data_IF_360028070610
#
_entry.id   IF_360028070610
#
_cell.length_a   1.000
_cell.length_b   1.000
_cell.length_c   1.000
_cell.angle_alpha   90.00
_cell.angle_beta   90.00
_cell.angle_gamma   90.00
#
_symmetry.space_group_name_H-M   'P 1'
#
loop_
_entity.id
_entity.type
_entity.pdbx_description
1 polymer ?
#
# COMPACT_ATOMS: atom_id res chain seq x y z
N UNK A 1 8.33 -8.12 9.91
CA UNK A 1 7.52 -5.98 9.98
C UNK A 1 6.09 -6.46 9.07
N UNK A 2 4.95 -5.70 9.41
CA UNK A 2 4.21 -6.34 8.34
C UNK A 2 3.88 -4.58 7.74
N UNK A 3 3.07 -4.44 6.78
CA UNK A 3 2.49 -3.27 6.25
C UNK A 3 2.72 -1.98 7.11
N UNK A 4 1.52 -2.26 7.66
CA UNK A 4 1.48 -1.39 8.59
C UNK A 4 2.35 -0.90 9.94
N UNK A 5 4.03 -1.46 9.69
CA UNK A 5 4.80 -1.02 10.13
C UNK A 5 5.45 0.03 9.09
N UNK A 6 5.58 0.00 7.98
CA UNK A 6 5.74 0.80 7.15
C UNK A 6 5.05 2.20 6.93
N UNK A 7 4.00 2.01 7.28
CA UNK A 7 2.81 3.09 7.10
C UNK A 7 2.98 4.09 8.14
N UNK A 8 3.02 3.74 9.72
CA UNK A 8 3.49 4.26 11.13
C UNK A 8 4.30 5.38 10.78
N UNK A 9 3.80 6.42 11.16
CA UNK A 9 3.87 8.23 11.25
C UNK A 9 3.80 7.85 9.73
N UNK A 10 2.86 7.66 9.13
CA UNK A 10 3.33 7.92 7.35
C UNK A 10 3.40 9.49 7.27
N UNK A 11 2.80 10.31 8.02
CA UNK A 11 2.46 12.02 7.93
C UNK A 11 4.57 12.66 7.79
N UNK A 12 5.37 12.15 8.90
CA UNK A 12 6.70 12.39 9.14
C UNK A 12 7.12 11.67 8.36
N UNK A 13 6.80 10.80 7.23
CA UNK A 13 7.98 10.18 7.00
C UNK A 13 8.55 10.98 5.44
N UNK A 14 9.99 10.65 4.83
CA UNK A 14 9.82 11.10 4.00
C UNK A 14 9.99 9.97 2.84
N UNK A 15 9.65 10.14 1.51
CA UNK A 15 9.88 9.32 0.56
C UNK A 15 10.82 7.95 0.57
N UNK A 16 12.04 8.96 0.65
CA UNK A 16 13.16 7.55 0.85
C UNK A 16 13.11 6.94 2.05
N UNK A 17 12.90 7.11 3.18
CA UNK A 17 12.08 6.63 4.18
C UNK A 17 11.42 5.17 4.07
N UNK A 18 10.44 5.84 3.67
CA UNK A 18 9.00 4.80 3.38
C UNK A 18 9.45 3.54 2.64
N UNK A 19 10.56 4.38 0.98
CA UNK A 19 11.10 3.08 0.54
C UNK A 19 11.94 1.87 0.95
N UNK A 20 12.88 2.44 1.99
CA UNK A 20 13.86 1.82 2.59
C UNK A 20 13.17 0.66 3.13
N UNK A 21 12.03 1.33 4.39
CA UNK A 21 11.10 0.24 5.50
C UNK A 21 10.60 -0.57 4.55
N UNK A 22 9.74 -0.23 3.30
CA UNK A 22 9.38 -0.86 2.59
C UNK A 22 10.21 -2.20 1.92
N UNK A 23 11.35 -1.92 1.49
CA UNK A 23 12.52 -2.63 0.72
C UNK A 23 13.13 -4.05 2.02
N UNK A 24 13.00 -3.01 3.30
CA UNK A 24 13.23 -3.91 4.22
C UNK A 24 12.17 -4.90 4.55
N UNK A 25 10.95 -4.82 4.65
CA UNK A 25 9.40 -5.52 4.84
C UNK A 25 9.64 -6.89 3.95
N UNK A 26 9.90 -6.24 2.41
CA UNK A 26 9.65 -7.09 1.20
C UNK A 26 11.13 -8.64 1.54
N UNK A 27 12.28 -7.94 2.06
CA UNK A 27 13.13 -9.10 2.15
C UNK A 27 12.86 -9.60 3.86
N UNK A 28 12.02 -9.22 5.06
CA UNK A 28 12.20 -9.70 5.88
C UNK A 28 10.88 -10.84 6.23
N UNK A 29 9.71 -10.49 4.94
CA UNK A 29 8.27 -10.92 5.41
C UNK A 29 8.68 -12.04 3.74
N UNK A 30 8.60 -12.95 4.01
CA UNK A 30 7.80 -13.87 3.30
C UNK A 30 6.80 -13.94 2.57
N UNK A 31 5.60 -13.55 3.47
CA UNK A 31 4.23 -13.10 2.96
C UNK A 31 4.22 -12.15 1.54
N UNK A 32 4.81 -11.51 1.83
CA UNK A 32 5.27 -10.19 0.32
C UNK A 32 5.67 -11.20 -0.66
N UNK A 33 6.64 -12.32 -1.04
CA UNK A 33 7.27 -12.51 -1.61
C UNK A 33 6.71 -12.30 -3.02
N UNK A 34 5.56 -12.53 -3.19
CA UNK A 34 4.15 -12.79 -4.21
C UNK A 34 4.37 -11.01 -4.95
N UNK A 35 5.23 -10.32 -4.66
CA UNK A 35 4.84 -8.84 -4.50
C UNK A 35 6.15 -8.71 -5.56
N UNK A 36 5.94 -8.61 -7.43
CA UNK A 36 7.05 -8.46 -8.22
C UNK A 36 7.31 -6.77 -7.96
N UNK A 37 8.81 -6.54 -9.09
CA UNK A 37 9.12 -5.26 -8.88
C UNK A 37 8.12 -4.21 -9.34
N UNK A 38 7.01 -4.51 -10.38
CA UNK A 38 5.63 -3.38 -10.66
C UNK A 38 4.47 -3.27 -9.60
N UNK A 39 3.98 -4.49 -9.14
CA UNK A 39 3.31 -4.17 -7.95
C UNK A 39 3.79 -3.70 -6.63
N UNK A 40 5.57 -3.62 -6.52
CA UNK A 40 6.35 -3.30 -5.34
C UNK A 40 5.95 -1.41 -5.59
N UNK A 41 5.67 -1.14 -6.58
CA UNK A 41 6.13 0.25 -7.23
C UNK A 41 4.54 0.70 -7.09
N UNK A 42 3.58 0.01 -7.75
CA UNK A 42 2.33 0.34 -7.02
C UNK A 42 1.86 0.65 -5.97
N UNK A 43 2.41 -0.29 -4.80
CA UNK A 43 1.95 0.10 -3.57
C UNK A 43 2.61 1.14 -3.01
N UNK A 44 3.85 1.23 -3.61
CA UNK A 44 4.41 2.89 -2.68
C UNK A 44 4.19 3.65 -3.66
N UNK A 45 3.45 3.84 -4.55
CA UNK A 45 2.51 4.89 -5.27
C UNK A 45 1.20 5.08 -4.51
N UNK A 46 0.92 3.52 -4.01
CA UNK A 46 -0.43 4.02 -3.30
C UNK A 46 -0.18 4.78 -1.56
N UNK A 47 0.95 4.41 -1.42
CA UNK A 47 1.49 4.67 -0.04
C UNK A 47 1.26 6.60 -0.18
N UNK A 48 1.99 6.91 -0.85
CA UNK A 48 2.29 8.08 -1.34
C UNK A 48 1.29 8.94 -1.57
N UNK A 49 0.18 8.25 -1.82
CA UNK A 49 -1.61 8.64 -2.38
C UNK A 49 -2.31 9.01 -0.85
N UNK A 50 -1.52 8.63 -0.18
CA UNK A 50 -2.47 8.20 1.29
C UNK A 50 -1.62 8.97 1.75
N UNK A 51 -0.53 9.18 1.87
CA UNK A 51 0.48 10.49 2.55
C UNK A 51 0.20 11.27 2.09
N UNK A 52 -0.06 11.80 1.14
CA UNK A 52 -0.60 13.01 0.36
C UNK A 52 -1.88 13.73 1.07
N UNK A 53 -2.63 12.38 0.93
CA UNK A 53 -4.45 12.99 1.89
C UNK A 53 -4.01 13.51 3.34
N UNK A 54 -2.96 12.24 3.91
CA UNK A 54 -2.99 12.38 5.65
C UNK A 54 -2.34 13.77 5.93
N UNK A 55 -1.51 13.98 5.32
CA UNK A 55 -1.06 15.51 5.35
C UNK A 55 -2.03 16.44 5.07
N UNK A 56 -2.83 16.26 3.99
CA UNK A 56 -3.57 17.60 4.02
C UNK A 56 -4.78 16.88 5.04
N UNK A 57 -4.54 16.56 6.02
CA UNK A 57 -5.78 16.38 7.18
C UNK A 57 -7.16 15.30 6.50
N UNK A 58 -7.11 15.07 4.94
CA UNK A 58 -8.15 13.94 4.84
C UNK A 58 -7.46 12.58 5.21
N UNK A 59 -8.76 12.28 5.57
CA UNK A 59 -8.84 10.51 6.14
C UNK A 59 -9.58 9.88 5.37
N UNK A 60 -9.08 8.67 5.05
CA UNK A 60 -9.24 7.26 4.22
C UNK A 60 -10.34 6.76 4.57
N UNK A 61 -11.69 7.38 3.89
CA UNK A 61 -12.90 6.30 4.12
C UNK A 61 -13.28 4.91 3.48
N UNK A 62 -14.03 4.44 4.51
CA UNK A 62 -14.24 2.77 4.20
C UNK A 62 -14.49 3.24 2.84
N UNK A 63 -15.37 4.04 2.23
CA UNK A 63 -15.81 4.37 0.80
C UNK A 63 -14.94 4.39 -0.70
N UNK A 64 -13.53 5.11 0.22
CA UNK A 64 -12.84 5.60 -0.66
C UNK A 64 -11.64 4.13 -0.81
N UNK A 65 -11.38 3.60 0.29
CA UNK A 65 -10.90 2.21 0.18
C UNK A 65 -11.53 0.97 -1.00
N UNK A 66 -12.72 1.03 -1.01
CA UNK A 66 -13.89 0.23 -1.83
C UNK A 66 -13.56 0.46 -3.40
N UNK A 67 -14.01 1.72 -3.38
CA UNK A 67 -13.46 2.60 -4.56
C UNK A 67 -12.14 2.24 -5.00
N UNK A 68 -11.24 2.42 -4.88
CA UNK A 68 -9.84 2.31 -4.67
C UNK A 68 -9.50 0.43 -5.31
N UNK A 69 -9.85 -0.74 -4.18
CA UNK A 69 -9.62 -2.00 -4.49
C UNK A 69 -10.61 -2.24 -5.87
N UNK A 70 -11.93 -1.78 -5.98
CA UNK A 70 -12.65 -2.51 -6.73
C UNK A 70 -12.17 -1.51 -8.08
N UNK A 71 -11.11 -0.63 -8.18
CA UNK A 71 -10.35 -0.29 -9.42
C UNK A 71 -9.33 -1.38 -10.31
N UNK A 72 -8.61 -1.29 -8.64
CA UNK A 72 -7.48 -2.48 -9.04
C UNK A 72 -7.93 -3.83 -8.98
N UNK A 73 -9.07 -4.54 -8.57
CA UNK A 73 -9.68 -5.77 -9.52
C UNK A 73 -9.98 -5.78 -10.44
N UNK A 74 -10.59 -4.54 -11.34
CA UNK A 74 -11.17 -4.42 -12.71
C UNK A 74 -9.91 -4.66 -13.44
N UNK A 75 -8.70 -4.49 -12.77
CA UNK A 75 -7.70 -3.79 -14.12
C UNK A 75 -6.16 -5.11 -13.67
N UNK A 76 -6.52 -5.77 -12.67
CA UNK A 76 -5.91 -6.67 -11.79
C UNK A 76 -4.80 -7.78 -13.18
N UNK A 77 -5.42 -8.20 -14.32
CA UNK A 77 -4.88 -8.80 -15.00
C UNK A 77 -4.24 -7.60 -16.16
N UNK A 78 -4.40 -6.65 -16.21
CA UNK A 78 -3.20 -5.52 -16.61
C UNK A 78 -2.85 -5.42 -15.96
N UNK A 79 -2.85 -4.90 -14.32
CA UNK A 79 -1.89 -4.64 -13.97
C UNK A 79 -0.49 -5.69 -13.18
N UNK A 80 -1.08 -7.01 -13.25
CA UNK A 80 -0.35 -8.45 -13.03
C UNK A 80 -0.40 -8.58 -11.21
N UNK A 81 -1.81 -7.97 -11.43
CA UNK A 81 -1.80 -8.55 -9.72
C UNK A 81 -2.51 -9.79 -9.96
N UNK A 82 -2.75 -10.61 -8.82
CA UNK A 82 -3.52 -11.96 -8.12
C UNK A 82 -3.91 -11.52 -7.23
N UNK A 83 -5.18 -12.02 -6.74
CA UNK A 83 -5.92 -12.14 -5.68
C UNK A 83 -5.14 -12.15 -4.63
N UNK A 84 -4.11 -12.49 -4.30
CA UNK A 84 -3.56 -12.63 -3.10
C UNK A 84 -2.43 -11.25 -3.04
N UNK A 85 -2.37 -10.63 -3.70
CA UNK A 85 -1.59 -9.22 -3.66
C UNK A 85 -2.91 -8.34 -3.77
N UNK A 86 -3.98 -8.30 -4.36
CA UNK A 86 -4.85 -7.83 -3.89
C UNK A 86 -5.50 -7.58 -2.45
N UNK A 87 -5.90 -8.76 -2.12
CA UNK A 87 -6.15 -9.16 -0.52
C UNK A 87 -4.82 -8.37 0.29
N UNK A 88 -3.43 -8.39 0.35
CA UNK A 88 -2.34 -7.83 0.30
C UNK A 88 -2.52 -6.25 0.30
N UNK A 89 -3.13 -5.87 -0.67
CA UNK A 89 -3.28 -4.27 -0.90
C UNK A 89 -4.31 -3.81 -0.04
N UNK A 90 -5.37 -4.60 -0.37
CA UNK A 90 -6.81 -4.27 0.97
C UNK A 90 -6.20 -4.01 2.26
N UNK A 91 -5.47 -5.44 2.57
CA UNK A 91 -5.27 -4.72 3.85
C UNK A 91 -4.02 -3.66 4.37
N UNK A 92 -3.10 -3.53 3.86
CA UNK A 92 -2.33 -2.23 3.57
C UNK A 92 -3.65 -0.92 3.72
N UNK A 93 -4.40 -0.83 2.53
CA UNK A 93 -5.30 0.30 2.40
C UNK A 93 -6.44 0.17 3.72
N UNK A 94 -6.93 -0.55 4.18
CA UNK A 94 -7.47 -0.93 5.54
C UNK A 94 -6.51 -0.50 6.99
N UNK A 95 -5.10 -0.34 6.53
CA UNK A 95 -4.73 0.14 7.83
C UNK A 95 -4.22 2.20 7.71
N UNK A 96 -4.73 2.39 6.92
CA UNK A 96 -4.63 3.91 6.72
C UNK A 96 -6.32 4.64 6.85
N UNK A 97 -7.44 3.76 7.83
CA UNK A 97 -8.49 3.85 8.05
C UNK A 97 -8.40 4.28 9.43
N UNK A 98 -8.86 5.41 10.02
CA UNK A 98 -8.78 6.12 11.05
C UNK A 98 -10.17 5.68 11.77
#
# INVERSE_FOLDING_TARGET
>A
MELKDVTKNLRSQTHYRLEQKFKRMMRTNPRYRNLDKENQKLIIDLIEHEKSKAVRGIKTSGFSVRKELYHLYQNRIKLGLTYNDLDQIKELLESFKD
#
